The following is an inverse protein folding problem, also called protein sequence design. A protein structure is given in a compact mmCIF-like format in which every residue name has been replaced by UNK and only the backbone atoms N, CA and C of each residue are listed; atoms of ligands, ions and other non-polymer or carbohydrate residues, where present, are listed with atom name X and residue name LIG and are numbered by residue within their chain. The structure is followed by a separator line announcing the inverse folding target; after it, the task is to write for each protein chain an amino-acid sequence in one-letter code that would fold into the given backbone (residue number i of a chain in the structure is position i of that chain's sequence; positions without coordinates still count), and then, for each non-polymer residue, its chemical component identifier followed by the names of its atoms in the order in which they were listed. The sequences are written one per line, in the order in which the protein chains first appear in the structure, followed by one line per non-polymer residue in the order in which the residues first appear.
data_IF_021825408254
#
_entry.id   IF_021825408254
#
_cell.length_a   1.000
_cell.length_b   1.000
_cell.length_c   1.000
_cell.angle_alpha   90.00
_cell.angle_beta   90.00
_cell.angle_gamma   90.00
#
_symmetry.space_group_name_H-M   'P 1'
#
loop_
_entity.id
_entity.type
_entity.pdbx_description
1 polymer ?
#
# COMPACT_ATOMS: atom_id res chain seq x y z
N UNK A 1 -9.93 0.96 -33.36
CA UNK A 1 -9.06 -0.02 -33.02
C UNK A 1 -9.76 -0.39 -31.76
N UNK A 2 -9.64 -1.62 -31.50
CA UNK A 2 -10.61 -2.45 -30.56
C UNK A 2 -9.56 -2.40 -29.46
N UNK A 3 -10.04 -2.07 -28.16
CA UNK A 3 -9.57 -1.99 -26.86
C UNK A 3 -8.87 -3.35 -26.91
N UNK A 4 -7.86 -3.21 -25.98
CA UNK A 4 -7.37 -5.01 -25.35
C UNK A 4 -7.89 -5.39 -24.54
N UNK A 5 -8.39 -6.62 -24.23
CA UNK A 5 -8.92 -6.67 -22.83
C UNK A 5 -8.04 -6.43 -21.60
N UNK A 6 -8.51 -6.56 -20.42
CA UNK A 6 -7.64 -5.91 -18.93
C UNK A 6 -6.43 -7.09 -18.75
N UNK A 7 -7.13 -8.57 -19.28
CA UNK A 7 -6.71 -9.16 -18.78
C UNK A 7 -4.89 -9.75 -19.69
N UNK A 8 -4.99 -8.82 -20.93
CA UNK A 8 -3.70 -9.24 -21.63
C UNK A 8 -2.96 -8.00 -21.27
N UNK A 9 -2.92 -6.96 -20.25
CA UNK A 9 -2.14 -5.75 -20.48
C UNK A 9 -1.05 -6.27 -19.48
N UNK A 10 0.25 -6.06 -19.27
CA UNK A 10 1.06 -5.42 -18.57
C UNK A 10 0.47 -4.51 -17.26
N UNK A 11 1.51 -5.13 -15.88
CA UNK A 11 1.07 -4.27 -15.09
C UNK A 11 1.15 -2.86 -15.52
N UNK A 12 2.40 -2.32 -16.14
CA UNK A 12 2.58 -1.48 -16.77
C UNK A 12 1.82 -0.52 -17.45
N UNK A 13 0.79 -0.94 -18.57
CA UNK A 13 -0.18 -0.76 -18.94
C UNK A 13 -1.03 -0.76 -18.07
N UNK A 14 -1.98 -1.80 -17.48
CA UNK A 14 -2.95 -1.77 -16.42
C UNK A 14 -2.52 -0.32 -15.77
N UNK A 15 -1.54 0.24 -15.19
CA UNK A 15 -1.52 1.22 -14.59
C UNK A 15 -1.27 2.53 -15.14
N UNK A 16 -0.86 2.69 -16.41
CA UNK A 16 -1.18 3.79 -17.26
C UNK A 16 -2.69 4.32 -17.62
N UNK A 17 -3.26 2.77 -17.97
CA UNK A 17 -4.74 2.92 -18.32
C UNK A 17 -5.68 3.41 -17.13
N UNK A 18 -5.05 3.37 -15.65
CA UNK A 18 -5.94 3.41 -14.63
C UNK A 18 -5.85 4.85 -14.34
N UNK A 19 -7.53 5.62 -14.96
CA UNK A 19 -7.58 6.95 -14.82
C UNK A 19 -7.57 7.32 -12.80
N UNK A 20 -7.06 8.07 -12.93
CA UNK A 20 -6.72 8.63 -11.46
C UNK A 20 -8.34 8.80 -10.92
N UNK A 21 -9.37 8.83 -11.38
CA UNK A 21 -10.85 8.93 -10.85
C UNK A 21 -11.13 7.62 -10.74
N UNK A 22 -11.07 6.47 -11.11
CA UNK A 22 -11.71 5.10 -10.89
C UNK A 22 -11.73 4.36 -9.76
N UNK A 23 -10.45 4.61 -9.20
CA UNK A 23 -9.64 4.26 -7.85
C UNK A 23 -8.97 4.60 -7.37
N UNK A 24 -8.82 5.38 -5.81
CA UNK A 24 -8.10 6.17 -5.14
C UNK A 24 -6.62 5.08 -5.01
N UNK A 25 -6.29 5.47 -6.23
CA UNK A 25 -4.67 4.94 -6.45
C UNK A 25 -3.84 5.65 -5.05
N UNK A 26 -3.25 4.62 -3.70
CA UNK A 26 -1.74 5.88 -3.62
C UNK A 26 -0.58 4.60 -3.91
N UNK A 27 0.51 5.05 -4.33
CA UNK A 27 1.77 4.79 -4.52
C UNK A 27 2.45 4.98 -3.43
N UNK A 28 3.06 4.21 -3.09
CA UNK A 28 4.24 4.56 -2.04
C UNK A 28 5.53 3.40 -2.23
N UNK A 29 6.17 4.07 -1.93
CA UNK A 29 7.59 3.68 -2.38
C UNK A 29 8.03 3.26 -0.97
N UNK A 30 8.97 2.37 -1.14
CA UNK A 30 9.40 1.22 0.26
C UNK A 30 10.40 2.63 1.33
N UNK A 31 10.93 3.68 0.52
CA UNK A 31 11.73 5.11 1.75
C UNK A 31 10.35 5.38 1.83
N UNK A 32 9.38 5.43 1.37
CA UNK A 32 7.92 6.39 2.55
C UNK A 32 7.23 5.84 2.91
N UNK A 33 7.42 4.24 3.16
CA UNK A 33 7.06 3.41 3.96
C UNK A 33 7.52 3.39 5.40
N UNK A 34 9.37 3.22 5.06
CA UNK A 34 10.32 3.54 5.94
C UNK A 34 10.19 4.31 6.63
N UNK A 35 10.22 5.75 6.31
CA UNK A 35 10.10 6.68 6.90
C UNK A 35 8.97 7.22 7.81
N UNK A 36 7.66 6.44 7.63
CA UNK A 36 6.49 6.68 8.42
C UNK A 36 6.57 6.14 10.18
N UNK A 37 6.15 7.06 11.03
CA UNK A 37 6.32 6.58 12.51
C UNK A 37 5.08 5.89 12.87
N UNK A 38 5.57 4.48 12.93
CA UNK A 38 4.59 3.50 13.22
C UNK A 38 4.30 2.90 14.94
N UNK A 39 5.42 4.36 15.66
CA UNK A 39 4.82 4.35 16.90
C UNK A 39 3.99 5.26 16.98
N UNK A 40 3.48 5.80 16.10
CA UNK A 40 2.10 6.93 16.45
C UNK A 40 1.42 6.53 16.92
N UNK A 41 0.73 7.09 18.06
CA UNK A 41 -0.28 6.11 18.51
C UNK A 41 -2.01 6.90 18.18
N UNK A 42 -2.83 6.18 18.01
CA UNK A 42 -4.38 6.91 17.60
C UNK A 42 -5.38 6.00 18.47
N UNK A 43 -6.42 6.76 18.41
CA UNK A 43 -7.79 5.55 19.23
C UNK A 43 -8.36 5.05 18.11
N UNK A 44 -8.61 3.54 18.00
CA UNK A 44 -8.82 2.26 17.60
C UNK A 44 -9.87 2.39 17.84
N UNK A 45 -11.02 3.34 17.22
CA UNK A 45 -12.85 2.89 17.35
C UNK A 45 -13.64 1.87 16.72
N UNK A 46 -12.82 0.69 16.47
CA UNK A 46 -12.97 -0.46 15.95
C UNK A 46 -13.05 -1.73 17.00
N UNK A 47 -12.37 -1.23 17.85
CA UNK A 47 -12.47 -2.57 19.22
C UNK A 47 -13.60 -1.80 20.33
N UNK A 48 -13.88 -3.17 20.54
CA UNK A 48 -15.17 -2.43 22.02
C UNK A 48 -14.41 -2.64 23.37
N UNK A 49 -14.11 -2.16 23.97
CA UNK A 49 -14.15 -0.62 24.12
C UNK A 49 -12.95 -0.13 23.21
N UNK A 50 -12.71 0.94 22.49
CA UNK A 50 -12.20 1.93 22.37
C UNK A 50 -11.05 1.81 22.50
N UNK A 51 -10.02 1.42 21.99
CA UNK A 51 -8.69 1.50 22.66
C UNK A 51 -7.46 2.01 21.95
N UNK A 52 -6.77 2.72 23.09
CA UNK A 52 -4.84 3.63 22.55
C UNK A 52 -4.01 2.58 22.07
N UNK A 53 -3.72 2.47 20.70
CA UNK A 53 -3.15 1.79 19.79
C UNK A 53 -2.21 2.16 18.96
N UNK A 54 -0.97 1.95 18.86
CA UNK A 54 0.12 2.19 17.80
C UNK A 54 -0.31 1.57 16.32
N UNK A 55 0.27 2.12 15.19
CA UNK A 55 0.60 1.51 13.88
C UNK A 55 0.61 0.46 14.04
N UNK A 56 2.15 -0.25 13.92
CA UNK A 56 2.57 -0.94 14.29
C UNK A 56 1.66 -2.17 15.08
N UNK A 57 1.03 -2.25 16.46
CA UNK A 57 0.20 -3.04 16.71
C UNK A 57 -1.29 -2.94 15.78
N UNK A 58 -1.73 -2.19 15.27
CA UNK A 58 -2.62 -2.08 13.95
C UNK A 58 -2.13 -3.10 12.90
N UNK A 59 -0.99 -2.84 12.49
CA UNK A 59 -0.57 -3.57 11.45
C UNK A 59 -0.25 -5.04 11.36
N UNK A 60 0.39 -5.39 12.82
CA UNK A 60 0.80 -6.52 13.08
C UNK A 60 2.33 -7.39 12.72
N UNK A 61 2.93 -8.11 13.21
CA UNK A 61 4.44 -8.62 12.59
C UNK A 61 4.66 -9.00 11.05
N UNK A 62 3.65 -9.28 10.75
CA UNK A 62 3.29 -10.28 9.14
C UNK A 62 3.35 -8.73 8.22
N UNK A 63 2.79 -7.75 8.36
CA UNK A 63 3.57 -6.27 7.85
C UNK A 63 4.73 -6.25 7.50
N UNK A 64 5.53 -5.85 8.58
CA UNK A 64 6.67 -5.74 8.68
C UNK A 64 7.39 -6.63 8.30
N UNK A 65 7.23 -8.12 8.49
CA UNK A 65 7.95 -9.02 7.57
C UNK A 65 7.81 -9.17 6.13
N UNK A 66 6.92 -8.51 5.59
CA UNK A 66 6.77 -8.42 4.13
C UNK A 66 7.54 -6.96 3.77
N UNK A 67 7.43 -5.71 4.55
CA UNK A 67 8.15 -4.56 4.33
C UNK A 67 9.31 -4.80 3.96
N UNK A 68 10.00 -5.49 5.07
CA UNK A 68 11.28 -6.09 5.14
C UNK A 68 12.03 -7.32 3.87
N UNK A 69 10.85 -7.64 3.13
CA UNK A 69 11.19 -8.29 2.20
C UNK A 69 11.32 -7.51 1.11
N UNK A 70 10.38 -6.87 0.99
CA UNK A 70 10.20 -5.58 -0.30
C UNK A 70 11.50 -4.96 -0.23
N UNK A 71 12.10 -4.59 0.67
CA UNK A 71 13.26 -3.87 1.06
C UNK A 71 14.53 -3.98 0.15
N UNK A 72 14.43 -5.91 -0.17
CA UNK A 72 15.59 -6.42 -0.50
C UNK A 72 15.67 -6.63 -2.22
N UNK A 73 14.24 -6.16 -2.12
CA UNK A 73 13.62 -6.73 -4.13
C UNK A 73 14.70 -6.00 -5.07
N UNK A 74 14.60 -4.49 -4.51
CA UNK A 74 15.92 -3.76 -5.60
C UNK A 74 15.79 -2.45 -4.22
N UNK A 75 16.08 -1.09 -4.80
CA UNK A 75 16.34 0.29 -4.38
C UNK A 75 15.11 0.63 -3.44
N UNK A 76 15.41 0.98 -2.56
CA UNK A 76 14.07 1.62 -1.54
C UNK A 76 13.15 2.52 -2.71
N UNK A 77 13.55 3.10 -3.60
CA UNK A 77 13.24 4.30 -4.25
C UNK A 77 12.76 3.51 -5.38
N UNK A 78 12.81 2.49 -5.99
CA UNK A 78 12.15 1.73 -7.20
C UNK A 78 11.19 0.62 -6.75
N UNK A 79 10.93 0.19 -5.49
CA UNK A 79 9.90 -0.57 -5.61
C UNK A 79 8.85 0.17 -4.69
N UNK A 80 7.73 0.27 -5.40
CA UNK A 80 6.56 0.41 -5.79
C UNK A 80 5.30 -0.20 -4.79
N UNK A 81 4.45 0.22 -3.53
CA UNK A 81 3.23 -0.74 -3.13
C UNK A 81 2.00 0.01 -3.74
N UNK A 82 1.08 -0.75 -4.73
CA UNK A 82 -0.29 0.12 -4.72
C UNK A 82 -1.38 -0.72 -3.93
N UNK A 83 -1.80 0.15 -3.56
CA UNK A 83 -3.02 0.58 -2.63
C UNK A 83 -4.61 0.77 -3.48
N UNK A 84 -5.10 -0.48 -3.70
CA UNK A 84 -6.32 0.17 -4.25
C UNK A 84 -7.44 0.10 -3.63
N UNK A 85 -8.09 1.06 -3.23
CA UNK A 85 -9.46 1.34 -2.40
C UNK A 85 -11.00 0.49 -3.26
N UNK A 86 -11.58 -0.46 -2.90
CA UNK A 86 -13.04 -0.36 -3.38
C UNK A 86 -13.88 0.66 -2.68
N UNK A 87 -14.29 1.68 -3.26
CA UNK A 87 -15.29 2.66 -2.63
C UNK A 87 -16.40 2.31 -2.42
#
# INVERSE_FOLDING_TARGET
MTEKPEEDLTIAERVRRAEADRYGYSWLSIAELAEFNYEQVFINHRCIPPALITYRELLGDLYFVHLAILEKLNTRQDVRVLFSFQG
#
